data_IF_096038196210
#
_entry.id   IF_096038196210
#
_cell.length_a   1.000
_cell.length_b   1.000
_cell.length_c   1.000
_cell.angle_alpha   90.00
_cell.angle_beta   90.00
_cell.angle_gamma   90.00
#
_symmetry.space_group_name_H-M   'P 1'
#
loop_
_entity.id
_entity.type
_entity.pdbx_description
1 polymer ?
#
# COMPACT_ATOMS: atom_id res chain seq x y z
N UNK A 1 -32.35 1.26 -12.84
CA UNK A 1 -31.48 2.13 -12.40
C UNK A 1 -30.84 1.65 -13.21
N UNK A 2 -30.31 2.87 -14.05
CA UNK A 2 -29.29 2.62 -15.65
C UNK A 2 -28.07 3.44 -15.00
N UNK A 3 -26.55 2.78 -15.17
CA UNK A 3 -25.14 3.45 -14.85
C UNK A 3 -24.50 3.48 -15.97
N UNK A 4 -23.77 4.14 -16.20
CA UNK A 4 -22.81 4.35 -17.13
C UNK A 4 -21.17 4.68 -16.74
N UNK A 5 -20.40 3.84 -17.88
CA UNK A 5 -19.07 4.12 -17.52
C UNK A 5 -18.55 4.58 -18.61
N UNK A 6 -19.27 5.92 -18.77
CA UNK A 6 -18.82 6.67 -19.95
C UNK A 6 -17.60 7.47 -19.60
N UNK A 7 -17.13 7.93 -18.68
CA UNK A 7 -15.89 8.72 -18.95
C UNK A 7 -15.18 8.07 -17.09
N UNK A 8 -13.76 8.74 -17.02
CA UNK A 8 -12.84 8.86 -16.43
C UNK A 8 -13.49 8.32 -14.61
N UNK A 9 -14.07 8.90 -14.18
CA UNK A 9 -14.91 9.01 -13.23
C UNK A 9 -15.86 7.76 -12.49
N UNK A 10 -15.97 7.35 -13.41
CA UNK A 10 -17.23 7.00 -13.74
C UNK A 10 -16.86 5.06 -14.28
N UNK A 11 -15.88 4.63 -14.24
CA UNK A 11 -15.37 3.96 -14.40
C UNK A 11 -15.43 2.85 -13.07
N UNK A 12 -15.83 1.55 -13.38
CA UNK A 12 -16.30 0.13 -12.67
C UNK A 12 -17.62 0.86 -11.69
N UNK A 13 -18.21 1.88 -12.33
CA UNK A 13 -19.82 2.22 -11.53
C UNK A 13 -20.52 0.97 -11.29
N UNK A 14 -20.22 0.47 -12.44
CA UNK A 14 -21.18 -0.87 -12.61
C UNK A 14 -20.52 -1.80 -11.66
N UNK A 15 -19.39 -2.03 -11.31
CA UNK A 15 -19.19 -3.03 -10.37
C UNK A 15 -19.70 -2.52 -9.27
N UNK A 16 -19.47 -1.32 -8.66
CA UNK A 16 -19.78 -0.82 -7.33
C UNK A 16 -21.26 -0.93 -7.31
N UNK A 17 -21.89 -0.29 -7.85
CA UNK A 17 -23.90 -0.94 -8.10
C UNK A 17 -23.92 -2.49 -7.65
N UNK A 18 -23.90 -3.22 -8.48
CA UNK A 18 -23.38 -4.69 -8.31
C UNK A 18 -23.33 -4.87 -7.12
N UNK A 19 -22.28 -4.22 -6.80
CA UNK A 19 -21.60 -4.51 -5.01
C UNK A 19 -22.65 -4.25 -4.25
N UNK A 20 -22.94 -2.74 -4.46
CA UNK A 20 -23.85 -2.37 -3.27
C UNK A 20 -25.47 -2.93 -3.20
N UNK A 21 -26.08 -3.69 -4.64
CA UNK A 21 -26.84 -4.51 -4.39
C UNK A 21 -26.87 -6.05 -3.85
N UNK A 22 -25.58 -6.46 -3.61
CA UNK A 22 -25.47 -7.44 -3.25
C UNK A 22 -25.25 -7.19 -1.67
N UNK A 23 -24.78 -6.10 -1.13
CA UNK A 23 -24.87 -5.48 0.58
C UNK A 23 -26.12 -5.25 1.07
N UNK A 24 -26.98 -4.99 0.27
CA UNK A 24 -28.26 -4.64 0.57
C UNK A 24 -29.18 -5.84 0.72
N UNK A 25 -28.84 -6.52 -0.21
CA UNK A 25 -29.19 -8.23 -0.39
C UNK A 25 -28.96 -9.22 1.18
N UNK A 26 -28.07 -8.59 1.42
CA UNK A 26 -27.09 -9.74 2.65
C UNK A 26 -27.54 -9.34 3.95
N UNK A 27 -27.34 -7.48 3.91
CA UNK A 27 -28.76 -6.82 5.06
C UNK A 27 -29.62 -6.99 5.51
N UNK A 28 -30.43 -7.29 3.89
CA UNK A 28 -31.75 -7.81 4.67
C UNK A 28 -31.80 -9.20 4.59
N UNK A 29 -31.08 -10.16 4.16
CA UNK A 29 -31.33 -11.81 4.96
C UNK A 29 -30.90 -11.81 5.99
N UNK A 30 -29.99 -10.69 6.39
CA UNK A 30 -29.41 -10.96 8.22
C UNK A 30 -30.17 -10.16 9.44
N UNK A 31 -31.13 -9.21 8.72
CA UNK A 31 -31.64 -8.06 9.19
C UNK A 31 -31.30 -7.62 10.29
N UNK A 32 -30.21 -7.09 9.60
CA UNK A 32 -28.96 -5.79 9.81
C UNK A 32 -28.92 -4.76 9.09
N UNK A 33 -27.80 -3.97 9.86
CA UNK A 33 -27.24 -2.76 8.88
C UNK A 33 -26.61 -3.04 7.62
N UNK A 34 -26.53 -2.46 6.52
CA UNK A 34 -25.29 -2.61 5.26
C UNK A 34 -23.58 -2.76 6.09
N UNK A 35 -23.58 -3.01 6.59
CA UNK A 35 -22.09 -3.23 7.40
C UNK A 35 -21.43 -4.86 7.80
N UNK A 36 -20.00 -4.72 7.87
CA UNK A 36 -19.79 -6.22 8.46
C UNK A 36 -20.18 -7.27 7.36
N UNK A 37 -20.50 -7.07 6.21
CA UNK A 37 -21.10 -8.14 5.27
C UNK A 37 -19.62 -9.27 4.65
N UNK A 38 -18.65 -8.93 4.82
CA UNK A 38 -17.17 -9.39 4.24
C UNK A 38 -16.93 -8.79 2.95
N UNK A 39 -17.87 -7.82 2.28
CA UNK A 39 -17.54 -7.03 0.85
C UNK A 39 -17.39 -5.79 1.38
N UNK A 40 -16.77 -4.97 0.52
CA UNK A 40 -16.05 -3.72 0.49
C UNK A 40 -16.73 -2.97 -0.59
N UNK A 41 -17.42 -1.58 -0.53
CA UNK A 41 -17.89 -0.97 -1.53
C UNK A 41 -16.96 0.01 -1.84
N UNK A 42 -16.35 0.90 -1.20
CA UNK A 42 -15.48 2.02 -1.52
C UNK A 42 -13.92 1.72 -2.26
N UNK A 43 -14.09 2.59 -3.65
CA UNK A 43 -13.06 2.64 -4.26
C UNK A 43 -12.55 3.87 -4.55
N UNK A 44 -10.88 3.62 -4.06
CA UNK A 44 -10.34 4.93 -4.93
C UNK A 44 -10.63 5.05 -6.10
N UNK A 45 -10.74 6.42 -6.77
CA UNK A 45 -10.42 6.67 -8.15
C UNK A 45 -9.89 7.65 -8.21
N UNK A 46 -9.39 8.38 -9.06
CA UNK A 46 -9.00 9.48 -10.12
C UNK A 46 -10.05 10.04 -10.63
N UNK A 47 -10.32 11.18 -10.09
CA UNK A 47 -11.27 12.30 -11.05
C UNK A 47 -10.99 12.48 -12.36
N UNK A 48 -9.28 12.44 -12.83
CA UNK A 48 -8.89 12.11 -14.20
C UNK A 48 -7.77 12.00 -14.47
N UNK A 49 -7.79 10.95 -15.51
CA UNK A 49 -6.65 10.55 -15.86
C UNK A 49 -6.27 11.09 -16.80
N UNK A 50 -4.29 11.22 -16.79
CA UNK A 50 -3.24 11.69 -17.26
C UNK A 50 -3.11 10.46 -18.05
N UNK A 51 -3.16 11.18 -19.46
CA UNK A 51 -2.53 9.76 -20.46
C UNK A 51 -0.79 9.87 -20.16
N UNK A 52 -0.51 8.78 -20.68
CA UNK A 52 0.95 8.13 -20.07
C UNK A 52 1.79 9.74 -20.64
N UNK A 53 2.83 10.50 -19.61
CA UNK A 53 3.28 11.01 -19.87
C UNK A 53 4.79 10.48 -20.17
N UNK A 54 4.71 9.98 -21.52
CA UNK A 54 5.82 9.61 -22.41
C UNK A 54 6.54 10.35 -22.30
N UNK A 55 7.69 10.49 -21.92
CA UNK A 55 8.85 11.51 -22.65
C UNK A 55 9.42 11.12 -23.98
N UNK A 56 9.41 11.87 -25.11
CA UNK A 56 9.74 11.21 -26.15
C UNK A 56 10.93 10.66 -26.63
N UNK A 57 12.15 10.89 -25.71
CA UNK A 57 13.33 10.32 -25.52
C UNK A 57 13.41 8.56 -24.77
N UNK A 58 12.04 8.46 -24.56
CA UNK A 58 11.94 7.29 -24.25
C UNK A 58 11.74 6.35 -25.28
N UNK A 59 11.33 6.79 -26.41
CA UNK A 59 10.88 5.46 -27.51
C UNK A 59 12.15 5.03 -27.97
N UNK A 60 13.69 5.58 -27.68
CA UNK A 60 15.10 4.74 -27.82
C UNK A 60 15.65 3.93 -26.62
N UNK A 61 15.01 3.84 -25.90
CA UNK A 61 15.14 2.75 -24.53
C UNK A 61 14.84 1.90 -25.00
N UNK A 62 15.92 0.64 -24.83
CA UNK A 62 15.40 -0.93 -24.75
C UNK A 62 14.95 -1.32 -23.30
N UNK A 63 13.51 -1.37 -22.77
CA UNK A 63 13.42 -2.02 -21.81
C UNK A 63 13.29 -3.40 -21.52
N UNK A 64 13.82 -3.91 -20.49
CA UNK A 64 13.75 -5.21 -20.16
C UNK A 64 12.63 -5.85 -19.50
N UNK A 65 12.19 -7.29 -20.03
CA UNK A 65 10.64 -7.32 -18.75
C UNK A 65 11.08 -8.30 -18.08
N UNK A 66 10.74 -7.35 -16.77
CA UNK A 66 11.40 -7.67 -15.25
C UNK A 66 9.93 -9.09 -14.82
N UNK A 67 11.59 -10.07 -14.25
CA UNK A 67 10.38 -11.71 -13.94
C UNK A 67 10.68 -11.34 -12.30
N UNK A 68 9.79 -12.30 -11.75
CA UNK A 68 9.28 -12.45 -10.33
C UNK A 68 11.20 -13.30 -9.69
N UNK A 69 11.88 -12.45 -8.94
CA UNK A 69 12.89 -13.10 -8.33
C UNK A 69 12.19 -13.50 -7.10
N UNK A 70 12.53 -14.82 -6.19
CA UNK A 70 12.77 -14.44 -5.11
C UNK A 70 13.34 -14.02 -4.40
N UNK A 71 13.21 -13.22 -3.10
CA UNK A 71 13.87 -12.59 -2.13
C UNK A 71 14.71 -13.99 -1.35
N UNK A 72 16.15 -13.97 -1.60
CA UNK A 72 17.05 -14.75 -1.56
C UNK A 72 17.81 -14.85 -0.28
N UNK A 73 18.34 -13.14 0.50
CA UNK A 73 19.02 -13.21 1.15
C UNK A 73 18.38 -13.13 2.88
N UNK A 74 18.79 -14.21 3.86
CA UNK A 74 18.48 -14.44 5.11
C UNK A 74 19.79 -13.10 5.72
N UNK A 75 19.30 -12.36 6.27
CA UNK A 75 19.40 -10.91 6.87
C UNK A 75 20.24 -11.33 8.52
N UNK A 76 20.71 -10.85 9.03
CA UNK A 76 20.76 -11.00 10.52
C UNK A 76 19.90 -10.50 11.59
N UNK A 77 19.36 -9.41 10.41
CA UNK A 77 18.72 -8.27 10.99
C UNK A 77 17.09 -8.34 11.10
N UNK A 78 15.75 -8.07 11.57
CA UNK A 78 14.59 -7.63 10.96
C UNK A 78 14.09 -6.20 11.65
N UNK A 79 13.00 -5.81 10.58
CA UNK A 79 12.70 -4.00 10.98
C UNK A 79 11.36 -4.60 11.41
N UNK A 80 10.62 -3.84 12.30
CA UNK A 80 8.94 -3.90 12.22
C UNK A 80 8.75 -2.73 12.13
N UNK A 81 7.48 -2.31 12.33
CA UNK A 81 7.44 -0.73 11.44
C UNK A 81 5.65 -1.15 12.45
N UNK A 82 5.27 0.33 12.77
CA UNK A 82 4.03 0.37 13.38
C UNK A 82 3.97 1.79 13.62
N UNK A 83 2.68 1.94 13.35
CA UNK A 83 1.63 3.27 13.26
C UNK A 83 1.24 3.75 14.53
N UNK A 84 1.81 4.67 14.98
CA UNK A 84 1.72 5.71 16.49
C UNK A 84 1.32 6.82 16.73
N UNK A 85 0.13 7.11 17.03
CA UNK A 85 0.02 8.86 17.64
C UNK A 85 0.14 9.50 15.86
N UNK A 86 -0.05 9.38 15.01
CA UNK A 86 -0.18 9.58 13.81
C UNK A 86 1.81 9.88 13.03
N UNK A 87 2.46 8.89 13.77
CA UNK A 87 3.72 9.01 13.08
C UNK A 87 4.15 7.43 12.67
N UNK A 88 5.24 7.31 11.76
CA UNK A 88 5.93 5.74 11.56
C UNK A 88 6.88 5.73 12.51
N UNK A 89 7.10 4.45 13.37
CA UNK A 89 8.07 4.01 14.02
C UNK A 89 8.43 2.56 13.64
N UNK A 90 10.04 2.71 12.97
CA UNK A 90 10.33 2.07 12.59
C UNK A 90 11.60 1.24 13.66
N UNK A 91 11.53 -0.16 13.89
CA UNK A 91 12.50 -0.73 14.80
C UNK A 91 13.28 -1.34 14.63
N UNK A 92 14.44 -1.73 14.75
CA UNK A 92 15.57 -2.63 14.16
C UNK A 92 16.06 -3.44 15.23
N UNK A 93 15.95 -4.99 15.13
CA UNK A 93 15.92 -6.14 15.89
C UNK A 93 17.13 -6.94 15.14
N UNK A 94 18.21 -7.50 16.34
CA UNK A 94 19.00 -7.96 15.80
C UNK A 94 18.85 -9.48 17.15
N UNK A 95 18.42 -10.39 16.06
CA UNK A 95 17.74 -11.88 16.71
C UNK A 95 16.78 -10.96 17.19
N UNK A 96 16.61 -11.29 18.59
CA UNK A 96 15.31 -11.04 19.71
C UNK A 96 15.53 -9.91 20.19
N UNK A 97 16.61 -8.81 19.89
CA UNK A 97 17.02 -7.64 21.11
C UNK A 97 16.27 -6.67 19.80
N UNK A 98 16.19 -5.33 20.31
CA UNK A 98 15.33 -4.14 20.05
C UNK A 98 17.11 -3.16 19.77
N UNK A 99 17.71 -2.80 19.15
CA UNK A 99 18.68 -2.08 18.90
C UNK A 99 18.75 -0.71 19.09
N UNK A 100 17.68 -0.34 17.95
CA UNK A 100 17.24 0.99 17.59
C UNK A 100 16.37 1.44 16.92
N UNK A 101 15.41 2.33 17.38
CA UNK A 101 14.65 2.90 16.56
C UNK A 101 14.13 4.25 16.19
N UNK A 102 13.62 4.03 14.67
CA UNK A 102 13.33 5.48 14.44
C UNK A 102 11.92 5.66 14.21
N UNK A 103 11.25 7.27 14.24
CA UNK A 103 10.41 7.60 14.14
C UNK A 103 9.94 9.00 13.25
N UNK A 104 9.13 9.18 12.41
CA UNK A 104 9.05 10.05 11.34
C UNK A 104 7.54 9.94 10.45
N UNK A 105 7.39 11.08 10.27
CA UNK A 105 6.06 10.84 9.27
C UNK A 105 5.75 10.75 7.67
N UNK A 106 7.26 11.14 7.44
CA UNK A 106 7.83 10.55 5.96
C UNK A 106 8.36 9.74 5.81
N UNK A 107 8.00 8.78 4.43
CA UNK A 107 8.67 7.57 4.47
C UNK A 107 10.07 7.82 4.02
N UNK A 108 10.64 8.59 3.09
CA UNK A 108 11.67 8.60 2.00
C UNK A 108 12.68 9.28 3.56
N UNK A 109 12.44 10.08 4.37
CA UNK A 109 13.38 10.70 5.03
C UNK A 109 14.07 9.06 5.92
N UNK A 110 12.77 8.63 6.60
CA UNK A 110 13.12 7.49 7.59
C UNK A 110 14.12 6.30 7.00
N UNK A 111 13.46 5.76 5.42
CA UNK A 111 14.60 4.94 4.75
C UNK A 111 15.80 5.45 4.55
N UNK A 112 16.42 7.36 4.03
CA UNK A 112 17.16 7.64 3.85
C UNK A 112 18.26 7.09 5.41
N UNK A 113 17.48 7.79 6.12
CA UNK A 113 18.05 7.93 8.03
C UNK A 113 18.99 6.77 7.91
N UNK A 114 17.81 5.30 8.02
CA UNK A 114 18.36 4.14 8.47
C UNK A 114 19.22 3.53 7.76
N UNK A 115 19.65 4.10 6.20
CA UNK A 115 20.53 3.21 5.70
C UNK A 115 21.71 3.96 5.85
N UNK A 116 21.66 4.95 5.65
CA UNK A 116 23.22 5.63 6.60
C UNK A 116 23.82 5.09 8.20
N UNK A 117 22.76 4.72 8.71
CA UNK A 117 22.93 4.64 10.33
C UNK A 117 22.97 2.94 10.10
N UNK A 118 22.65 2.05 9.31
CA UNK A 118 22.57 0.48 9.88
C UNK A 118 22.72 0.13 8.53
N UNK A 119 23.97 -1.15 8.36
CA UNK A 119 24.60 -1.63 7.43
C UNK A 119 23.57 -2.95 6.77
N UNK A 120 22.66 -2.61 5.80
CA UNK A 120 21.24 -3.18 5.45
C UNK A 120 21.79 -4.12 3.96
N UNK A 121 21.42 -5.10 3.38
CA UNK A 121 21.58 -5.29 1.84
C UNK A 121 20.56 -4.58 1.03
N UNK A 122 21.19 -4.60 -0.28
CA UNK A 122 19.66 -3.67 -1.16
C UNK A 122 18.37 -4.51 -1.31
N UNK A 123 18.22 -5.75 -1.27
CA UNK A 123 17.18 -6.14 -1.37
C UNK A 123 16.33 -5.68 0.18
N UNK A 124 16.92 -5.45 1.36
CA UNK A 124 16.44 -5.30 2.72
C UNK A 124 16.00 -3.59 2.65
N UNK A 125 16.58 -3.07 1.55
CA UNK A 125 16.66 -1.52 1.86
C UNK A 125 15.47 -1.19 1.06
N UNK A 126 15.32 -2.02 -0.03
CA UNK A 126 14.35 -1.82 -1.02
C UNK A 126 12.62 -2.76 -0.43
N UNK A 127 12.92 -3.43 0.37
CA UNK A 127 11.99 -4.02 0.97
C UNK A 127 11.50 -3.00 2.47
N UNK A 128 12.03 -2.08 3.16
CA UNK A 128 11.95 -1.32 3.98
C UNK A 128 11.77 -0.34 3.60
N UNK A 129 11.95 -0.10 2.10
CA UNK A 129 11.41 1.17 1.63
C UNK A 129 10.29 0.94 1.34
N UNK A 130 9.78 -0.06 0.92
CA UNK A 130 8.42 -0.95 -0.02
C UNK A 130 7.02 -0.51 1.85
N UNK A 131 7.66 -1.27 2.86
CA UNK A 131 7.07 -1.38 3.67
C UNK A 131 6.40 0.03 4.74
N UNK A 132 7.55 1.03 4.56
CA UNK A 132 7.23 2.33 5.17
C UNK A 132 6.62 3.31 4.30
N UNK A 133 6.88 3.10 2.84
CA UNK A 133 5.99 3.70 2.20
C UNK A 133 4.36 3.05 2.29
N UNK A 134 3.95 2.18 2.47
CA UNK A 134 3.02 1.44 2.36
C UNK A 134 2.46 1.92 4.00
N UNK A 135 3.06 2.12 5.60
CA UNK A 135 2.85 3.00 6.58
C UNK A 135 2.48 4.01 6.37
N UNK A 136 3.26 5.06 5.40
CA UNK A 136 2.89 6.61 5.13
C UNK A 136 1.24 6.31 4.64
N UNK A 137 1.14 5.42 3.52
CA UNK A 137 0.02 5.49 2.90
C UNK A 137 -1.15 5.25 3.49
N UNK A 138 -0.75 4.11 4.76
CA UNK A 138 -2.21 3.95 5.97
C UNK A 138 -2.39 5.15 6.61
N UNK A 139 -0.90 6.01 7.09
CA UNK A 139 -1.56 7.15 7.82
C UNK A 139 -2.42 8.22 7.26
N UNK A 140 -1.99 8.38 6.04
CA UNK A 140 -2.72 9.32 5.08
C UNK A 140 -3.94 9.07 4.89
N UNK A 141 -4.28 7.37 4.83
CA UNK A 141 -5.63 7.23 4.57
C UNK A 141 -6.60 6.73 6.09
N UNK A 142 -5.85 6.88 6.94
CA UNK A 142 -6.40 6.60 8.18
C UNK A 142 -6.76 5.17 8.47
N UNK A 143 -6.04 4.14 7.39
CA UNK A 143 -6.00 2.45 7.39
C UNK A 143 -5.23 2.22 8.80
N UNK A 144 -5.43 0.68 8.92
CA UNK A 144 -4.86 0.20 9.97
C UNK A 144 -3.35 0.08 8.60
N UNK A 145 -2.28 -0.23 8.83
CA UNK A 145 -0.92 -1.09 9.12
C UNK A 145 -0.66 -2.18 9.07
N UNK A 146 -0.79 -3.78 8.42
CA UNK A 146 -0.35 -4.46 8.70
C UNK A 146 1.22 -4.90 7.66
N UNK A 147 1.96 -5.68 8.54
CA UNK A 147 3.40 -5.79 7.76
C UNK A 147 3.54 -6.63 6.79
N UNK A 148 3.18 -7.02 5.64
CA UNK A 148 3.20 -8.02 4.66
C UNK A 148 1.96 -8.58 4.04
N UNK A 149 1.18 -7.05 4.50
CA UNK A 149 -0.46 -7.46 3.80
C UNK A 149 -0.41 -6.68 3.32
N UNK A 150 -1.57 -6.90 2.33
CA UNK A 150 -2.20 -5.49 0.88
C UNK A 150 -2.64 -4.23 1.66
N UNK A 151 -2.32 -2.96 1.85
CA UNK A 151 -3.02 -1.91 2.02
C UNK A 151 -4.71 -2.33 1.85
N UNK A 152 -5.03 -2.57 0.36
CA UNK A 152 -6.43 -2.99 -0.49
C UNK A 152 -6.26 -3.97 -1.20
#
# INVERSE_FOLDING_TARGET
MFIVEAIAKCRGSVKELDTARKMMYLARKHNQLPKDLGIDLLVLKDKKRIDDIIDPQIEEVDFVKVKKTPIKELEKGMFRIYLEGGEIKAVYYEGKKPKIGFRGKDAKDMYKTIVHRIKISTEHAAYLGKELGKAETALKLGKNYIQDTELF
#
